data_IF_713594053450
#
_entry.id   IF_713594053450
#
_cell.length_a   1.000
_cell.length_b   1.000
_cell.length_c   1.000
_cell.angle_alpha   90.00
_cell.angle_beta   90.00
_cell.angle_gamma   90.00
#
_symmetry.space_group_name_H-M   'P 1'
#
loop_
_entity.id
_entity.type
_entity.pdbx_description
1 polymer ?
#
# COMPACT_ATOMS: atom_id res chain seq x y z
N UNK A 1 -26.61 43.75 -56.23
CA UNK A 1 -27.03 43.85 -54.86
C UNK A 1 -26.97 41.93 -54.44
N UNK A 2 -25.80 42.12 -52.56
CA UNK A 2 -26.28 41.02 -52.28
C UNK A 2 -27.24 40.70 -51.76
N UNK A 3 -27.40 39.36 -51.32
CA UNK A 3 -26.35 38.27 -50.57
C UNK A 3 -26.58 37.12 -50.78
N UNK A 4 -25.09 36.57 -50.92
CA UNK A 4 -24.77 35.89 -49.67
C UNK A 4 -25.21 34.68 -48.54
N UNK A 5 -25.33 33.46 -49.24
CA UNK A 5 -25.61 32.47 -48.26
C UNK A 5 -24.59 31.34 -47.88
N UNK A 6 -24.65 31.57 -46.23
CA UNK A 6 -23.41 30.73 -45.57
C UNK A 6 -23.69 29.60 -45.89
N UNK A 7 -22.75 28.91 -46.40
CA UNK A 7 -22.82 27.50 -45.60
C UNK A 7 -21.85 26.99 -44.50
N UNK A 8 -22.21 26.68 -43.31
CA UNK A 8 -21.01 26.05 -42.26
C UNK A 8 -20.80 25.12 -42.35
N UNK A 9 -19.75 24.11 -42.24
CA UNK A 9 -19.73 23.04 -42.15
C UNK A 9 -19.71 22.72 -40.67
N UNK A 10 -20.42 21.41 -40.62
CA UNK A 10 -21.27 21.07 -39.48
C UNK A 10 -19.83 20.48 -38.60
N UNK A 11 -20.13 21.26 -36.95
CA UNK A 11 -19.51 20.06 -36.42
C UNK A 11 -18.58 19.09 -36.14
N UNK A 12 -17.41 19.57 -35.41
CA UNK A 12 -16.44 18.48 -34.76
C UNK A 12 -16.14 19.12 -33.55
N UNK A 13 -17.02 19.20 -32.39
CA UNK A 13 -16.95 19.09 -31.05
C UNK A 13 -16.71 17.94 -30.03
N UNK A 14 -16.07 18.08 -29.35
CA UNK A 14 -15.93 17.01 -27.89
C UNK A 14 -16.19 15.30 -27.74
N UNK A 15 -14.54 15.04 -28.30
CA UNK A 15 -14.33 14.30 -27.13
C UNK A 15 -13.23 14.07 -27.02
N UNK A 16 -12.54 15.19 -26.67
CA UNK A 16 -10.94 15.29 -25.84
C UNK A 16 -11.09 16.09 -25.01
N UNK A 17 -11.48 15.97 -23.90
CA UNK A 17 -10.91 16.87 -22.45
C UNK A 17 -11.77 16.17 -21.67
N UNK A 18 -11.33 14.86 -21.29
CA UNK A 18 -11.93 14.38 -19.98
C UNK A 18 -10.60 14.07 -19.18
N UNK A 19 -9.95 15.21 -18.64
CA UNK A 19 -8.62 15.31 -17.89
C UNK A 19 -8.69 16.99 -16.92
N UNK A 20 -9.77 16.88 -16.07
CA UNK A 20 -9.18 18.04 -14.79
C UNK A 20 -10.73 18.09 -14.43
N UNK A 21 -11.12 16.75 -13.91
CA UNK A 21 -12.53 17.59 -12.20
C UNK A 21 -11.15 17.26 -11.24
N UNK A 22 -11.44 18.55 -10.80
CA UNK A 22 -10.92 18.68 -9.44
C UNK A 22 -11.47 17.95 -8.39
N UNK A 23 -10.38 16.53 -8.00
CA UNK A 23 -11.47 16.21 -6.63
C UNK A 23 -11.97 16.87 -5.34
N UNK A 24 -13.42 16.80 -5.09
CA UNK A 24 -13.67 17.60 -4.15
C UNK A 24 -14.20 16.51 -3.27
N UNK A 25 -13.14 15.93 -1.81
CA UNK A 25 -13.61 14.72 -1.02
C UNK A 25 -14.74 15.12 -0.19
N UNK A 26 -15.23 16.04 -0.38
CA UNK A 26 -16.62 16.38 0.51
C UNK A 26 -17.81 15.82 -0.62
N UNK A 27 -17.64 15.07 -1.61
CA UNK A 27 -19.03 14.73 -2.35
C UNK A 27 -18.64 13.40 -2.46
N UNK A 28 -17.49 13.05 -2.19
CA UNK A 28 -17.38 11.22 -1.89
C UNK A 28 -17.61 10.66 -0.70
N UNK A 29 -17.73 11.63 0.25
CA UNK A 29 -17.96 11.48 1.65
C UNK A 29 -19.60 11.80 1.86
N UNK A 30 -20.18 12.61 1.09
CA UNK A 30 -21.71 12.99 1.10
C UNK A 30 -22.49 11.92 1.68
N UNK A 31 -22.37 10.92 1.26
CA UNK A 31 -23.40 9.35 1.14
C UNK A 31 -23.12 8.54 2.52
N UNK A 32 -21.29 8.56 2.31
CA UNK A 32 -21.21 7.50 3.29
C UNK A 32 -21.83 7.72 5.18
N UNK A 33 -22.29 6.45 5.56
CA UNK A 33 -23.07 6.56 6.75
C UNK A 33 -21.91 6.56 7.89
N UNK A 34 -21.66 7.67 8.78
CA UNK A 34 -20.69 7.34 9.65
C UNK A 34 -21.64 7.47 11.08
N UNK A 35 -20.77 6.79 12.10
CA UNK A 35 -21.03 6.59 13.68
C UNK A 35 -19.82 6.88 14.21
N UNK A 36 -20.30 7.34 15.74
CA UNK A 36 -19.12 7.72 16.76
C UNK A 36 -18.81 6.69 17.84
N UNK A 37 -19.44 5.48 16.89
CA UNK A 37 -19.79 4.03 18.27
C UNK A 37 -18.01 3.55 17.81
N UNK A 38 -17.71 2.85 18.93
CA UNK A 38 -16.50 2.71 18.92
C UNK A 38 -16.52 0.81 19.31
N UNK A 39 -16.07 0.34 17.94
CA UNK A 39 -16.37 -1.58 18.50
C UNK A 39 -14.63 -1.96 19.40
N UNK A 40 -15.41 -2.09 20.72
CA UNK A 40 -13.96 -2.96 21.86
C UNK A 40 -14.06 -4.70 21.06
N UNK A 41 -15.44 -4.97 20.97
CA UNK A 41 -15.19 -6.75 20.71
C UNK A 41 -15.98 -7.33 19.56
N UNK A 42 -16.32 -8.39 19.22
CA UNK A 42 -16.92 -8.43 18.32
C UNK A 42 -18.52 -8.82 18.41
N UNK A 43 -18.70 -9.15 19.54
CA UNK A 43 -20.32 -8.58 19.97
C UNK A 43 -21.03 -6.88 19.73
N UNK A 44 -20.52 -6.06 19.52
CA UNK A 44 -20.27 -4.82 19.21
C UNK A 44 -21.06 -4.76 17.76
N UNK A 45 -20.47 -5.64 16.64
CA UNK A 45 -20.40 -5.72 15.74
C UNK A 45 -22.03 -5.94 14.91
N UNK A 46 -22.92 -6.89 15.62
CA UNK A 46 -24.68 -7.07 15.63
C UNK A 46 -25.45 -5.98 15.92
N UNK A 47 -24.57 -5.17 16.96
CA UNK A 47 -25.30 -3.78 17.42
C UNK A 47 -25.44 -2.82 16.90
N UNK A 48 -23.93 -2.53 16.00
CA UNK A 48 -23.76 -0.76 15.30
C UNK A 48 -24.25 -1.40 13.83
N UNK A 49 -23.81 -2.91 12.99
CA UNK A 49 -23.93 -2.70 12.09
C UNK A 49 -25.01 -2.64 11.31
N UNK A 50 -25.99 -3.28 11.18
CA UNK A 50 -27.50 -2.96 11.09
C UNK A 50 -28.12 -1.34 11.13
N UNK A 51 -27.31 -0.69 11.70
CA UNK A 51 -27.83 1.11 11.86
C UNK A 51 -27.46 1.68 10.71
N UNK A 52 -26.13 1.60 10.58
CA UNK A 52 -25.01 2.03 9.11
C UNK A 52 -25.47 1.35 7.66
N UNK A 53 -26.04 -0.16 8.01
CA UNK A 53 -26.51 -0.99 6.79
C UNK A 53 -27.70 -1.20 7.18
N UNK A 54 -29.13 -0.97 6.63
CA UNK A 54 -30.37 -1.50 7.36
C UNK A 54 -30.16 -2.72 6.29
N UNK A 55 -29.64 -2.89 5.00
CA UNK A 55 -29.72 -4.46 4.06
C UNK A 55 -29.10 -5.48 5.11
N UNK A 56 -28.44 -5.53 6.29
CA UNK A 56 -28.25 -6.22 6.96
C UNK A 56 -29.17 -6.28 7.95
N UNK A 57 -29.24 -7.57 8.05
CA UNK A 57 -30.33 -8.10 9.27
C UNK A 57 -29.70 -8.39 10.39
N UNK A 58 -30.19 -8.46 11.51
CA UNK A 58 -29.75 -9.04 12.84
C UNK A 58 -29.21 -9.86 12.94
N UNK A 59 -29.54 -11.12 12.19
CA UNK A 59 -29.00 -12.23 11.90
C UNK A 59 -27.59 -12.31 10.98
N UNK A 60 -26.14 -11.96 11.54
CA UNK A 60 -25.33 -11.95 10.98
C UNK A 60 -24.27 -13.22 11.33
N UNK A 61 -23.74 -13.75 10.39
CA UNK A 61 -22.54 -14.48 10.40
C UNK A 61 -21.02 -14.10 10.52
N UNK A 62 -20.66 -13.43 11.47
CA UNK A 62 -19.16 -13.08 11.64
C UNK A 62 -18.24 -14.11 11.55
N UNK A 63 -17.40 -13.88 10.93
CA UNK A 63 -15.94 -14.83 10.66
C UNK A 63 -14.86 -14.06 10.87
N UNK A 64 -13.92 -13.90 11.75
CA UNK A 64 -12.54 -13.08 11.56
C UNK A 64 -11.77 -13.58 10.70
N UNK A 65 -11.09 -12.39 9.95
CA UNK A 65 -9.98 -13.14 8.57
C UNK A 65 -8.71 -12.81 9.55
N UNK A 66 -7.68 -13.79 9.46
CA UNK A 66 -6.40 -14.33 10.32
C UNK A 66 -5.61 -13.08 9.08
N UNK A 67 -4.73 -12.75 9.19
CA UNK A 67 -3.14 -12.17 8.70
C UNK A 67 -3.11 -10.66 9.14
N UNK A 68 -3.98 -9.58 9.65
CA UNK A 68 -3.65 -7.94 9.87
C UNK A 68 -2.76 -8.08 11.39
N UNK A 69 -1.31 -7.52 10.89
CA UNK A 69 -0.88 -7.31 12.12
C UNK A 69 -1.52 -5.63 12.89
N UNK A 70 -1.64 -4.98 11.92
CA UNK A 70 -2.59 -3.77 12.56
C UNK A 70 -4.02 -3.47 12.83
N UNK A 71 -4.36 -4.26 12.11
CA UNK A 71 -6.12 -3.98 12.05
C UNK A 71 -6.71 -5.29 12.45
N UNK A 72 -7.78 -5.67 13.06
CA UNK A 72 -9.11 -6.18 13.06
C UNK A 72 -9.98 -6.60 12.25
N UNK A 73 -9.94 -7.60 11.53
CA UNK A 73 -10.97 -7.45 10.23
C UNK A 73 -11.80 -8.59 10.51
N UNK A 74 -13.06 -8.24 10.14
CA UNK A 74 -14.15 -9.25 10.28
C UNK A 74 -14.88 -9.30 8.69
N UNK A 75 -15.61 -10.44 8.58
CA UNK A 75 -16.01 -10.89 7.35
C UNK A 75 -17.64 -10.61 7.89
N UNK A 76 -18.44 -10.18 7.28
CA UNK A 76 -19.62 -10.22 8.29
C UNK A 76 -20.73 -10.41 6.78
N UNK A 77 -21.62 -11.29 6.91
CA UNK A 77 -22.52 -11.60 6.14
C UNK A 77 -24.08 -11.79 6.86
N UNK A 78 -25.23 -11.69 5.98
CA UNK A 78 -26.63 -12.04 6.36
C UNK A 78 -26.74 -13.38 6.63
N UNK A 79 -27.54 -14.10 6.87
CA UNK A 79 -27.57 -15.59 7.26
C UNK A 79 -28.71 -15.86 6.19
N UNK A 80 -28.77 -15.35 5.19
CA UNK A 80 -29.97 -15.62 4.21
C UNK A 80 -29.70 -16.18 2.68
N UNK A 81 -30.16 -16.44 2.08
CA UNK A 81 -30.18 -17.13 0.46
C UNK A 81 -29.40 -15.88 -0.76
N UNK A 82 -29.54 -14.81 -0.14
CA UNK A 82 -28.76 -13.84 -0.91
C UNK A 82 -28.10 -12.69 -0.24
N UNK A 83 -26.68 -13.83 -0.10
CA UNK A 83 -26.26 -12.77 1.71
C UNK A 83 -25.19 -11.37 0.69
N UNK A 84 -25.45 -10.24 1.75
CA UNK A 84 -24.61 -9.14 1.75
C UNK A 84 -23.54 -9.54 2.49
N UNK A 85 -22.24 -9.33 1.88
CA UNK A 85 -21.31 -9.67 2.53
C UNK A 85 -20.44 -8.26 2.33
N UNK A 86 -19.79 -8.18 3.41
CA UNK A 86 -19.15 -6.88 4.22
C UNK A 86 -17.80 -7.26 4.77
N UNK A 87 -17.12 -6.40 4.77
CA UNK A 87 -15.45 -6.63 5.07
C UNK A 87 -15.64 -5.30 6.14
N UNK A 88 -15.50 -5.20 7.60
CA UNK A 88 -15.68 -4.68 8.93
C UNK A 88 -14.35 -4.50 8.82
N UNK A 89 -13.72 -3.51 8.96
CA UNK A 89 -12.10 -3.16 9.63
C UNK A 89 -12.21 -2.64 10.74
N UNK A 90 -11.72 -2.82 12.13
CA UNK A 90 -11.54 -1.97 13.05
C UNK A 90 -9.70 -1.74 13.07
N UNK A 91 -9.65 -0.46 13.36
CA UNK A 91 -7.92 0.11 13.36
C UNK A 91 -7.43 -0.56 14.65
N UNK A 92 -6.15 -0.98 14.84
CA UNK A 92 -6.13 -1.53 16.55
C UNK A 92 -5.73 -0.19 16.88
N UNK A 93 -5.40 -0.63 18.79
CA UNK A 93 -5.44 0.38 19.57
C UNK A 93 -3.88 0.85 19.74
N UNK A 94 -2.99 0.39 18.26
CA UNK A 94 -1.84 -0.08 18.58
C UNK A 94 -1.20 2.06 17.91
N UNK A 95 -0.71 2.50 19.20
CA UNK A 95 0.39 4.05 19.17
C UNK A 95 0.89 4.38 17.90
N UNK A 96 0.57 3.37 16.69
CA UNK A 96 1.32 3.92 15.56
C UNK A 96 0.74 5.11 14.89
N UNK A 97 -0.48 5.79 15.20
CA UNK A 97 -1.44 6.38 14.57
C UNK A 97 -2.46 7.00 15.34
N UNK A 98 -2.38 8.43 15.04
CA UNK A 98 -3.54 8.94 16.08
C UNK A 98 -4.66 9.32 15.39
N UNK A 99 -5.52 9.14 16.23
CA UNK A 99 -6.98 9.67 15.69
C UNK A 99 -7.09 10.69 14.15
N UNK A 100 -6.55 11.69 14.41
CA UNK A 100 -6.63 12.39 13.28
C UNK A 100 -5.67 11.85 11.76
N UNK A 101 -4.81 11.25 12.17
CA UNK A 101 -4.47 9.88 11.42
C UNK A 101 -5.44 9.40 10.58
N UNK A 102 -6.22 8.37 11.23
CA UNK A 102 -6.98 7.28 10.74
C UNK A 102 -8.62 8.27 9.78
N UNK A 103 -8.42 9.64 10.75
CA UNK A 103 -9.84 10.04 10.36
C UNK A 103 -9.17 10.67 8.73
N UNK A 104 -7.95 10.90 8.69
CA UNK A 104 -7.37 11.50 7.47
C UNK A 104 -7.36 9.93 6.36
N UNK A 105 -7.12 8.86 7.19
CA UNK A 105 -7.10 7.70 6.19
C UNK A 105 -8.46 7.68 5.35
N UNK A 106 -9.43 7.55 6.18
CA UNK A 106 -10.48 7.38 5.69
C UNK A 106 -11.07 7.86 4.55
N UNK A 107 -10.65 9.47 4.61
CA UNK A 107 -11.23 10.07 3.97
C UNK A 107 -9.97 10.27 2.64
N UNK A 108 -9.24 9.48 2.35
CA UNK A 108 -8.30 8.96 1.54
C UNK A 108 -8.86 7.97 1.00
N UNK A 109 -9.51 6.36 2.13
CA UNK A 109 -9.83 5.55 1.36
C UNK A 109 -11.12 6.17 0.49
N UNK A 110 -11.80 7.12 0.94
CA UNK A 110 -13.19 7.26 0.12
C UNK A 110 -12.94 7.97 -1.22
N UNK A 111 -12.01 8.59 -1.54
CA UNK A 111 -11.22 9.29 -2.66
C UNK A 111 -11.26 8.15 -2.95
N UNK A 112 -10.07 6.92 -2.63
CA UNK A 112 -9.44 5.83 -3.71
C UNK A 112 -11.00 5.11 -4.04
N UNK A 113 -11.92 5.08 -3.04
CA UNK A 113 -12.80 4.05 -3.30
C UNK A 113 -13.66 4.25 -4.54
N UNK A 114 -13.97 5.88 -4.42
CA UNK A 114 -14.59 6.82 -5.25
C UNK A 114 -13.84 6.77 -6.77
N UNK A 115 -12.66 6.42 -6.47
CA UNK A 115 -11.72 6.76 -7.95
C UNK A 115 -11.87 5.18 -8.20
N UNK A 116 -12.75 4.04 -7.82
CA UNK A 116 -12.72 2.86 -8.61
C UNK A 116 -11.44 1.95 -7.77
N UNK A 117 -10.48 2.60 -7.24
CA UNK A 117 -9.03 1.50 -6.94
C UNK A 117 -8.81 1.15 -5.90
N UNK A 118 -9.87 1.56 -4.61
CA UNK A 118 -10.03 0.29 -3.52
C UNK A 118 -11.30 -0.13 -3.37
N UNK A 119 -11.62 -0.98 -2.49
CA UNK A 119 -13.30 -1.49 -2.60
C UNK A 119 -14.21 -0.21 -1.93
N UNK A 120 -15.20 -0.60 -2.55
CA UNK A 120 -16.05 0.99 -1.83
C UNK A 120 -16.12 0.90 -0.75
N UNK A 121 -16.33 2.14 0.31
CA UNK A 121 -16.24 2.57 1.35
C UNK A 121 -18.02 2.68 1.17
N UNK A 122 -18.51 1.55 2.29
CA UNK A 122 -19.64 1.36 2.92
C UNK A 122 -20.48 1.97 4.28
N UNK A 123 -19.74 2.33 5.18
CA UNK A 123 -20.32 3.12 6.06
C UNK A 123 -18.45 2.99 7.09
N UNK A 124 -18.24 4.23 7.69
CA UNK A 124 -17.21 4.71 8.80
C UNK A 124 -17.58 4.45 10.18
N UNK A 125 -16.94 4.24 11.15
CA UNK A 125 -17.47 4.54 12.63
C UNK A 125 -16.05 5.02 13.40
N UNK A 126 -16.59 4.89 14.82
CA UNK A 126 -15.24 5.86 15.46
C UNK A 126 -13.82 5.22 16.07
N UNK A 127 -13.48 3.96 15.41
CA UNK A 127 -12.31 3.08 15.24
C UNK A 127 -12.36 2.48 14.12
N UNK A 128 -12.94 2.44 13.09
CA UNK A 128 -12.88 1.61 11.75
C UNK A 128 -13.86 2.03 10.30
N UNK A 129 -13.76 1.20 9.41
CA UNK A 129 -14.82 1.31 8.35
C UNK A 129 -15.49 0.33 8.43
N UNK A 130 -16.20 0.01 7.18
CA UNK A 130 -16.76 -1.17 6.47
C UNK A 130 -16.65 -0.93 4.89
N UNK A 131 -16.53 -2.03 4.80
CA UNK A 131 -15.81 -1.99 3.04
C UNK A 131 -16.58 -3.04 2.63
N UNK A 132 -16.82 -2.66 0.57
CA UNK A 132 -16.77 -3.78 -0.01
C UNK A 132 -16.16 -5.58 0.28
N UNK A 133 -16.94 -6.55 0.89
CA UNK A 133 -16.31 -7.42 0.46
C UNK A 133 -16.02 -7.96 -1.33
N UNK A 134 -14.99 -7.74 -1.70
CA UNK A 134 -14.30 -8.55 -3.03
C UNK A 134 -14.70 -10.30 -2.94
N UNK A 135 -14.86 -10.46 -4.40
CA UNK A 135 -14.96 -11.97 -4.07
C UNK A 135 -13.67 -12.65 -4.61
N UNK A 136 -12.72 -12.30 -3.57
CA UNK A 136 -11.41 -12.79 -4.41
C UNK A 136 -10.57 -13.42 -3.36
N UNK A 137 -9.32 -13.96 -3.45
CA UNK A 137 -7.88 -14.16 -2.52
C UNK A 137 -7.12 -13.61 -2.37
N UNK A 138 -6.16 -13.45 -1.51
CA UNK A 138 -5.03 -13.00 -1.52
C UNK A 138 -3.96 -14.19 -2.00
N UNK A 139 -2.99 -13.60 -2.74
CA UNK A 139 -2.00 -14.58 -3.59
C UNK A 139 -1.15 -14.89 -2.50
N UNK A 140 -0.23 -16.35 -2.85
CA UNK A 140 0.56 -17.02 -2.23
C UNK A 140 1.87 -16.35 -2.52
N UNK A 141 3.25 -16.28 -1.90
CA UNK A 141 3.88 -15.79 -1.83
C UNK A 141 4.77 -16.90 -3.40
N UNK A 142 4.93 -17.78 -3.79
CA UNK A 142 4.82 -18.60 -4.55
C UNK A 142 4.61 -18.02 -6.21
N UNK A 143 3.46 -17.38 -5.92
CA UNK A 143 2.39 -16.83 -6.98
C UNK A 143 3.28 -15.33 -7.31
N UNK A 144 3.78 -14.18 -6.27
CA UNK A 144 4.27 -13.01 -6.65
C UNK A 144 5.15 -13.08 -8.13
N UNK A 145 5.76 -14.20 -8.25
CA UNK A 145 6.79 -14.37 -9.68
C UNK A 145 5.79 -15.39 -10.54
N UNK A 146 4.84 -15.28 -10.35
CA UNK A 146 3.91 -15.44 -12.14
C UNK A 146 3.57 -14.40 -12.98
N UNK A 147 3.41 -14.80 -13.89
CA UNK A 147 3.78 -13.85 -14.94
C UNK A 147 1.92 -12.50 -15.14
N UNK A 148 0.78 -13.44 -14.74
CA UNK A 148 -0.53 -12.87 -14.53
C UNK A 148 -0.41 -11.83 -13.91
N UNK A 149 0.36 -12.11 -12.26
CA UNK A 149 0.42 -11.20 -11.21
C UNK A 149 1.66 -10.16 -11.38
N UNK A 150 2.66 -10.17 -12.17
CA UNK A 150 3.32 -9.69 -12.64
C UNK A 150 2.87 -8.20 -13.67
N UNK A 151 2.21 -8.95 -14.39
CA UNK A 151 1.26 -7.50 -15.21
C UNK A 151 0.39 -7.01 -14.10
N UNK A 152 -0.73 -8.22 -13.96
CA UNK A 152 -1.87 -7.05 -12.82
C UNK A 152 -1.86 -6.17 -12.13
N UNK A 153 -0.62 -6.66 -11.32
CA UNK A 153 0.06 -5.85 -10.36
C UNK A 153 0.54 -4.12 -10.78
N UNK A 154 1.52 -4.60 -11.44
CA UNK A 154 2.71 -3.29 -12.66
C UNK A 154 1.30 -2.52 -12.97
N UNK A 155 0.16 -3.02 -13.65
CA UNK A 155 -1.28 -2.07 -13.95
C UNK A 155 -1.84 -1.66 -12.79
N UNK A 156 -2.26 -2.31 -11.43
CA UNK A 156 -2.67 -1.67 -10.60
C UNK A 156 -2.07 -0.57 -10.00
N UNK A 157 -0.62 -0.65 -9.43
CA UNK A 157 0.19 0.45 -9.15
C UNK A 157 0.24 1.43 -10.43
N UNK A 158 0.23 1.33 -11.63
CA UNK A 158 0.55 2.30 -12.65
C UNK A 158 -1.05 3.21 -12.53
N UNK A 159 -2.19 2.29 -11.78
CA UNK A 159 -3.16 3.56 -11.71
C UNK A 159 -3.32 3.99 -10.51
N UNK A 160 -2.59 3.81 -9.32
CA UNK A 160 -2.67 4.12 -8.09
C UNK A 160 -1.55 5.64 -8.26
N UNK A 161 -0.25 5.03 -9.19
CA UNK A 161 0.47 6.14 -9.04
C UNK A 161 -0.06 7.37 -10.12
N UNK A 162 -1.29 7.28 -10.66
CA UNK A 162 -2.09 8.40 -11.38
C UNK A 162 -2.96 9.35 -10.39
N UNK A 163 -3.51 8.11 -9.41
CA UNK A 163 -4.39 9.32 -8.60
C UNK A 163 -3.65 10.05 -7.53
N UNK A 164 -3.98 10.97 -7.70
CA UNK A 164 -3.80 12.60 -7.12
C UNK A 164 -4.86 12.76 -5.59
N UNK A 165 -4.51 11.91 -4.29
CA UNK A 165 -5.67 12.47 -3.11
C UNK A 165 -4.99 13.73 -2.91
N UNK A 166 -6.00 14.55 -2.06
CA UNK A 166 -6.34 15.70 -1.28
C UNK A 166 -6.45 15.34 0.19
N UNK A 167 -6.03 16.62 0.94
CA UNK A 167 -6.12 16.36 2.30
C UNK A 167 -4.68 15.55 2.87
N UNK A 168 -4.00 15.59 2.20
CA UNK A 168 -2.42 15.26 2.86
C UNK A 168 -1.11 15.73 2.39
N UNK A 169 -0.15 15.72 3.00
CA UNK A 169 1.21 15.65 2.51
C UNK A 169 1.43 15.49 0.97
N UNK A 170 2.39 16.12 0.34
CA UNK A 170 2.76 15.84 -0.83
C UNK A 170 4.58 15.61 -0.99
N UNK A 171 5.14 15.28 0.06
CA UNK A 171 6.32 15.20 0.60
C UNK A 171 6.68 13.36 0.52
N UNK A 172 8.08 13.14 0.68
CA UNK A 172 7.64 12.28 0.52
C UNK A 172 8.62 10.94 1.91
N UNK A 173 6.68 10.49 2.50
CA UNK A 173 7.02 10.49 3.73
C UNK A 173 8.04 9.29 4.46
N UNK A 174 8.74 8.00 3.89
CA UNK A 174 9.61 7.66 3.78
C UNK A 174 10.74 7.67 5.29
N UNK A 175 10.88 9.35 4.68
CA UNK A 175 12.26 9.72 5.32
C UNK A 175 11.77 10.16 6.92
N UNK A 176 10.42 10.84 6.62
CA UNK A 176 9.70 11.31 8.01
C UNK A 176 9.26 9.34 8.75
N UNK A 177 9.30 8.63 8.15
CA UNK A 177 8.97 7.29 9.15
C UNK A 177 9.98 6.93 9.62
N UNK A 178 10.94 6.53 8.98
CA UNK A 178 12.37 6.15 9.08
C UNK A 178 13.11 7.25 10.39
N UNK A 179 13.02 8.05 10.15
CA UNK A 179 13.31 9.07 11.11
C UNK A 179 13.14 8.93 12.83
N UNK A 180 11.12 8.88 12.44
CA UNK A 180 10.98 8.24 13.39
C UNK A 180 11.03 7.22 14.29
N UNK A 181 11.34 5.93 13.68
CA UNK A 181 11.60 4.31 13.70
C UNK A 181 12.86 4.17 14.41
N UNK A 182 13.87 5.24 13.72
CA UNK A 182 15.45 5.08 13.92
C UNK A 182 15.31 5.74 15.32
N UNK A 183 15.01 6.98 16.00
CA UNK A 183 14.51 6.92 17.08
C UNK A 183 14.01 6.56 17.96
N UNK A 184 13.01 5.77 17.71
CA UNK A 184 12.19 4.87 18.78
C UNK A 184 12.80 3.74 18.73
N UNK A 185 13.85 2.96 18.26
CA UNK A 185 14.65 2.06 17.97
C UNK A 185 15.92 2.24 18.76
N UNK A 186 16.77 3.51 19.21
CA UNK A 186 17.02 3.84 20.10
C UNK A 186 16.78 4.05 21.62
N UNK A 187 15.74 4.01 21.45
CA UNK A 187 14.95 4.41 23.02
C UNK A 187 14.82 2.65 23.38
N UNK A 188 14.40 1.83 22.29
CA UNK A 188 14.11 0.70 22.82
C UNK A 188 15.81 -0.06 22.76
N UNK A 189 16.62 0.30 21.93
CA UNK A 189 18.21 -0.13 22.51
C UNK A 189 18.56 -0.10 23.78
N UNK A 190 18.48 1.24 24.43
CA UNK A 190 18.84 1.48 25.44
C UNK A 190 17.72 0.94 27.12
N UNK A 191 16.85 0.80 26.53
CA UNK A 191 16.10 -0.43 27.45
C UNK A 191 16.86 -1.74 27.23
N UNK A 192 17.54 -2.01 26.38
CA UNK A 192 18.27 -3.34 26.33
C UNK A 192 17.32 -4.72 26.30
N UNK A 193 16.03 -4.43 25.60
CA UNK A 193 15.19 -5.30 24.96
C UNK A 193 15.80 -5.97 23.47
N UNK A 194 16.74 -5.32 22.77
CA UNK A 194 16.79 -5.34 21.66
C UNK A 194 18.07 -6.82 21.99
N UNK A 195 18.67 -7.60 20.95
CA UNK A 195 19.65 -8.13 20.90
C UNK A 195 21.07 -7.25 20.48
N UNK A 196 21.84 -7.81 21.32
CA UNK A 196 23.24 -7.26 21.82
C UNK A 196 24.15 -6.89 20.25
N UNK A 197 23.38 -7.72 19.19
CA UNK A 197 24.95 -8.01 17.94
C UNK A 197 24.09 -6.91 17.23
N UNK A 198 23.00 -6.22 17.49
CA UNK A 198 21.89 -5.26 16.35
C UNK A 198 22.49 -4.15 17.24
N UNK A 199 23.23 -3.25 16.24
CA UNK A 199 23.25 -1.89 16.23
C UNK A 199 22.46 -0.53 15.74
N UNK A 200 21.25 -0.23 16.57
CA UNK A 200 20.70 0.80 15.77
C UNK A 200 21.20 1.85 15.34
N UNK A 201 22.82 2.43 16.29
CA UNK A 201 23.44 3.69 15.59
C UNK A 201 24.21 3.27 14.12
N UNK A 202 24.62 1.75 14.05
CA UNK A 202 25.06 1.19 12.51
C UNK A 202 24.04 1.32 11.45
N UNK A 203 22.99 1.00 12.07
CA UNK A 203 21.44 0.86 11.20
C UNK A 203 21.29 2.41 10.50
N UNK A 204 21.25 3.87 11.60
CA UNK A 204 21.46 5.31 11.46
C UNK A 204 22.34 5.62 10.34
N UNK A 205 23.40 5.14 10.63
CA UNK A 205 24.73 5.32 9.86
C UNK A 205 24.40 4.51 7.88
N UNK A 206 23.81 3.40 8.59
CA UNK A 206 23.26 3.11 6.87
C UNK A 206 22.40 3.54 6.06
N UNK A 207 21.52 3.85 7.03
CA UNK A 207 20.30 5.55 6.18
C UNK A 207 20.73 6.56 6.08
N UNK A 208 21.67 7.02 6.67
CA UNK A 208 22.22 8.27 5.64
C UNK A 208 23.24 8.06 4.60
N UNK A 209 24.18 6.89 4.31
CA UNK A 209 24.48 6.09 3.43
C UNK A 209 23.28 5.88 2.52
N UNK A 210 22.20 5.55 2.31
CA UNK A 210 20.73 5.29 1.19
C UNK A 210 20.44 6.60 0.92
N UNK A 211 20.43 7.40 1.84
CA UNK A 211 19.61 8.58 1.87
C UNK A 211 20.46 9.49 0.80
N UNK A 212 21.80 9.43 0.73
CA UNK A 212 22.96 10.55 0.20
C UNK A 212 22.83 9.63 -1.67
N UNK A 213 23.10 8.48 -1.57
CA UNK A 213 22.80 7.66 -2.92
C UNK A 213 21.60 8.05 -3.82
N UNK A 214 20.44 7.87 -2.90
CA UNK A 214 19.04 8.37 -3.04
C UNK A 214 18.90 9.52 -3.90
N UNK A 215 19.18 10.62 -2.93
CA UNK A 215 19.56 11.97 -3.25
C UNK A 215 19.94 12.28 -5.06
N UNK A 216 20.97 11.57 -5.57
CA UNK A 216 21.53 11.85 -6.97
C UNK A 216 20.44 11.23 -8.26
N UNK A 217 19.06 10.29 -7.82
CA UNK A 217 18.27 9.45 -8.25
C UNK A 217 17.21 10.47 -8.63
N UNK A 218 16.56 10.59 -9.92
CA UNK A 218 15.70 11.25 -10.54
C UNK A 218 14.54 10.55 -10.25
N UNK A 219 13.68 9.74 -9.13
CA UNK A 219 12.54 9.62 -8.78
C UNK A 219 11.29 10.37 -8.62
N UNK A 220 10.33 10.41 -9.16
CA UNK A 220 9.08 11.19 -9.19
C UNK A 220 8.62 11.36 -7.88
N UNK A 221 7.64 12.25 -7.00
CA UNK A 221 7.08 11.91 -5.78
C UNK A 221 5.74 11.55 -6.70
N UNK A 222 4.95 10.45 -5.87
CA UNK A 222 3.62 10.23 -6.74
C UNK A 222 2.93 9.59 -5.31
N UNK A 223 1.71 9.33 -5.78
CA UNK A 223 0.51 8.60 -4.23
C UNK A 223 1.12 7.14 -4.29
N UNK A 224 1.99 6.41 -3.54
CA UNK A 224 2.29 4.72 -3.35
C UNK A 224 1.62 4.27 -2.56
N UNK A 225 1.57 2.68 -3.09
CA UNK A 225 1.09 2.28 -1.95
C UNK A 225 1.82 1.59 -0.68
N UNK A 226 3.38 1.72 -0.51
CA UNK A 226 4.11 1.56 0.13
C UNK A 226 4.31 0.19 0.78
N UNK A 227 3.61 -0.62 1.13
CA UNK A 227 3.26 -2.27 1.28
C UNK A 227 2.42 -3.09 0.33
N UNK A 228 3.47 -3.41 -0.65
CA UNK A 228 3.02 -4.76 -1.77
C UNK A 228 3.19 -5.96 -1.71
N UNK A 229 2.98 -6.46 -0.30
CA UNK A 229 3.11 -8.01 0.46
C UNK A 229 1.95 -8.72 -0.63
N UNK A 230 2.02 -10.09 -0.79
CA UNK A 230 0.83 -10.65 -0.94
C UNK A 230 0.12 -11.08 -0.55
N UNK A 231 -0.14 -10.36 0.69
CA UNK A 231 -1.70 -10.00 1.34
C UNK A 231 -2.40 -9.16 0.76
N UNK A 232 -1.39 -8.00 0.63
CA UNK A 232 -2.82 -6.92 -0.16
C UNK A 232 -3.05 -7.12 -1.39
N UNK A 233 -2.17 -8.35 -2.10
CA UNK A 233 -2.89 -8.36 -3.63
C UNK A 233 -3.71 -9.53 -3.53
N UNK A 234 -5.08 -9.45 -4.57
CA UNK A 234 -6.44 -9.90 -4.42
C UNK A 234 -6.08 -10.42 -6.39
N UNK A 235 -6.26 -11.89 -5.83
CA UNK A 235 -6.54 -12.63 -7.28
C UNK A 235 -8.29 -12.93 -7.62
N UNK A 236 -8.49 -12.66 -7.99
CA UNK A 236 -9.72 -13.11 -8.74
C UNK A 236 -10.07 -14.32 -9.39
N UNK A 237 -11.25 -15.36 -9.75
CA UNK A 237 -11.09 -16.40 -10.66
C UNK A 237 -11.06 -16.72 -12.05
N UNK A 238 -11.10 -14.92 -12.27
CA UNK A 238 -11.27 -14.67 -13.77
C UNK A 238 -10.02 -13.94 -14.35
N UNK A 239 -8.77 -14.32 -13.30
CA UNK A 239 -7.65 -14.10 -13.03
C UNK A 239 -7.20 -11.91 -13.26
N UNK A 240 -8.21 -11.19 -13.04
CA UNK A 240 -8.00 -9.98 -12.46
C UNK A 240 -7.23 -9.98 -11.13
N UNK A 241 -6.38 -8.98 -11.51
CA UNK A 241 -5.46 -8.63 -9.92
C UNK A 241 -5.90 -7.25 -9.70
N UNK A 242 -6.43 -7.10 -7.72
CA UNK A 242 -6.58 -5.84 -7.11
C UNK A 242 -5.44 -6.05 -6.19
N UNK A 243 -5.11 -4.68 -6.31
CA UNK A 243 -4.21 -3.94 -5.02
C UNK A 243 -5.42 -3.50 -3.46
N UNK A 244 -4.83 -4.19 -2.22
CA UNK A 244 -6.23 -3.70 -0.86
C UNK A 244 -4.96 -3.15 0.11
N UNK A 245 -5.68 -2.41 0.97
CA UNK A 245 -4.60 -2.46 2.19
C UNK A 245 -3.64 -0.98 1.86
N UNK A 246 -4.23 -0.07 2.08
CA UNK A 246 -3.94 1.45 1.58
C UNK A 246 -3.48 2.37 3.36
N UNK A 247 -3.09 1.22 4.19
CA UNK A 247 -3.15 2.03 5.58
C UNK A 247 -1.76 2.84 5.40
N UNK A 248 -0.26 1.77 4.41
CA UNK A 248 1.16 2.77 4.58
C UNK A 248 0.89 3.96 3.52
N UNK A 249 -0.06 3.97 2.30
CA UNK A 249 -0.09 4.84 1.18
C UNK A 249 -0.15 6.15 1.64
N UNK A 250 0.96 6.61 0.80
CA UNK A 250 1.58 8.40 1.09
C UNK A 250 1.84 9.04 -0.01
N UNK A 251 1.87 9.82 -0.41
CA UNK A 251 3.04 10.65 -0.92
C UNK A 251 4.81 9.75 -0.69
N UNK A 252 5.13 9.21 -2.07
CA UNK A 252 6.61 8.63 -1.42
C UNK A 252 7.33 8.44 -3.61
N UNK A 253 8.52 8.27 -3.50
CA UNK A 253 8.98 8.15 -4.45
C UNK A 253 8.85 6.93 -5.25
N UNK A 254 8.31 7.01 -6.53
CA UNK A 254 7.94 5.38 -7.36
C UNK A 254 9.02 4.21 -7.30
N UNK A 255 10.37 5.00 -7.44
CA UNK A 255 11.52 3.94 -7.14
C UNK A 255 11.23 3.27 -5.77
N UNK A 256 10.68 3.45 -4.87
CA UNK A 256 10.49 3.33 -3.62
C UNK A 256 9.85 1.54 -3.50
N UNK A 257 8.22 2.43 -4.05
CA UNK A 257 7.33 1.52 -4.14
C UNK A 257 7.26 0.22 -5.16
N UNK A 258 8.11 0.69 -6.23
CA UNK A 258 8.58 -0.92 -7.18
C UNK A 258 9.81 -1.45 -6.16
N UNK A 259 10.57 -0.88 -5.85
CA UNK A 259 11.95 -1.88 -5.35
C UNK A 259 10.96 -2.42 -4.10
N UNK A 260 9.96 -2.19 -3.30
CA UNK A 260 9.47 -2.35 -2.09
C UNK A 260 8.40 -3.85 -2.87
N UNK A 261 7.49 -3.95 -3.90
CA UNK A 261 7.17 -5.07 -4.49
C UNK A 261 8.26 -6.10 -4.98
N UNK A 262 9.16 -5.73 -5.14
CA UNK A 262 10.18 -6.86 -5.72
C UNK A 262 10.79 -7.25 -4.89
N UNK A 263 11.16 -6.46 -3.81
CA UNK A 263 11.58 -6.78 -2.40
C UNK A 263 10.85 -7.68 -1.56
N UNK A 264 9.16 -7.64 -1.90
CA UNK A 264 8.17 -8.76 -1.44
C UNK A 264 8.28 -9.93 -1.70
N UNK A 265 8.82 -9.80 -3.10
CA UNK A 265 8.41 -11.34 -3.74
C UNK A 265 10.14 -12.51 -2.93
N UNK A 266 10.59 -12.15 -2.34
CA UNK A 266 11.72 -12.89 -1.27
C UNK A 266 10.86 -13.01 -0.02
N UNK A 267 9.89 -12.46 0.08
CA UNK A 267 8.68 -12.85 1.21
C UNK A 267 9.41 -11.90 2.65
N UNK A 268 9.45 -12.55 4.05
CA UNK A 268 9.64 -12.42 5.24
C UNK A 268 8.48 -11.75 5.99
N UNK A 269 7.38 -11.63 5.57
CA UNK A 269 6.65 -11.06 6.19
C UNK A 269 5.19 -12.17 6.90
N UNK A 270 5.48 -13.29 6.11
CA UNK A 270 4.99 -14.82 6.41
C UNK A 270 6.26 -15.25 7.79
N UNK A 271 6.98 -15.51 8.02
CA UNK A 271 7.81 -16.39 8.84
C UNK A 271 8.94 -15.66 9.26
N UNK A 272 9.05 -14.40 8.97
CA UNK A 272 10.34 -13.34 9.33
C UNK A 272 11.85 -13.64 8.07
N UNK A 273 11.33 -14.87 7.19
CA UNK A 273 12.48 -15.38 6.58
C UNK A 273 12.51 -14.77 5.13
N UNK A 274 13.26 -13.85 4.74
CA UNK A 274 13.64 -13.42 3.17
C UNK A 274 14.61 -14.34 2.66
N UNK A 275 14.14 -14.56 1.26
CA UNK A 275 14.60 -15.23 0.63
C UNK A 275 15.25 -14.76 -0.85
N UNK A 276 16.18 -14.45 -0.72
CA UNK A 276 17.10 -14.07 -1.32
C UNK A 276 17.24 -14.50 -3.13
N UNK A 277 16.84 -15.94 -3.16
CA UNK A 277 17.08 -16.53 -4.77
C UNK A 277 15.26 -16.55 -5.15
N UNK A 278 14.27 -16.02 -4.92
CA UNK A 278 13.37 -15.26 -5.05
C UNK A 278 13.20 -13.93 -5.55
N UNK A 279 14.24 -13.38 -5.53
CA UNK A 279 14.18 -11.94 -5.70
C UNK A 279 13.48 -12.00 -7.59
N UNK A 280 13.19 -11.26 -8.33
CA UNK A 280 12.51 -11.03 -9.43
C UNK A 280 14.49 -11.14 -10.23
N UNK A 281 13.99 -11.70 -11.22
CA UNK A 281 14.99 -12.26 -12.38
C UNK A 281 15.08 -10.79 -13.27
N UNK A 282 15.82 -9.86 -14.13
CA UNK A 282 16.46 -9.01 -14.79
C UNK A 282 14.74 -9.03 -15.87
N UNK A 283 14.53 -10.00 -16.36
CA UNK A 283 13.70 -10.22 -16.99
C UNK A 283 11.89 -9.80 -16.91
N UNK A 284 11.88 -10.71 -15.87
CA UNK A 284 10.73 -9.90 -14.62
C UNK A 284 10.13 -8.68 -14.60
N UNK A 285 11.58 -8.01 -14.27
CA UNK A 285 11.74 -6.64 -13.44
C UNK A 285 11.47 -5.66 -15.11
N UNK A 286 11.98 -6.14 -15.82
CA UNK A 286 11.81 -5.41 -17.37
C UNK A 286 10.20 -5.79 -17.69
N UNK A 287 10.24 -6.86 -17.55
CA UNK A 287 8.49 -6.68 -18.30
C UNK A 287 7.48 -6.19 -17.32
N UNK A 288 7.46 -5.74 -15.68
CA UNK A 288 7.18 -5.11 -14.85
C UNK A 288 7.08 -3.81 -15.31
N UNK A 289 8.14 -2.79 -15.37
CA UNK A 289 8.79 -1.67 -16.04
C UNK A 289 7.77 -1.44 -17.13
N UNK A 290 7.79 -2.61 -18.07
CA UNK A 290 7.49 -2.48 -19.62
C UNK A 290 5.93 -1.67 -19.53
N UNK A 291 5.12 -2.64 -18.91
CA UNK A 291 3.81 -3.16 -18.60
C UNK A 291 3.35 -1.61 -17.47
N UNK A 292 4.20 -1.24 -16.92
CA UNK A 292 4.07 -0.27 -15.85
C UNK A 292 3.82 1.24 -16.33
N UNK A 293 4.97 1.66 -17.10
CA UNK A 293 5.26 2.42 -18.07
C UNK A 293 4.14 2.68 -19.37
N UNK A 294 3.35 1.37 -19.93
CA UNK A 294 2.52 1.37 -20.45
C UNK A 294 1.25 1.62 -20.50
N UNK A 295 0.66 1.20 -19.13
CA UNK A 295 -0.10 1.98 -18.22
C UNK A 295 -0.41 3.18 -17.78
N UNK A 296 0.87 3.54 -17.65
CA UNK A 296 0.85 5.28 -17.24
C UNK A 296 0.69 6.44 -18.80
N UNK A 297 0.81 5.48 -19.40
CA UNK A 297 0.66 5.96 -20.66
C UNK A 297 1.57 6.75 -21.16
N UNK A 298 3.02 6.37 -20.47
CA UNK A 298 4.43 7.01 -20.93
C UNK A 298 5.21 6.18 -21.88
N UNK A 299 6.13 6.96 -22.41
CA UNK A 299 6.92 6.26 -23.57
C UNK A 299 7.46 4.85 -22.77
N UNK A 300 7.81 3.86 -23.58
CA UNK A 300 8.37 2.75 -23.22
C UNK A 300 9.53 2.21 -24.41
N UNK A 301 10.26 2.98 -24.44
CA UNK A 301 11.42 2.48 -25.14
C UNK A 301 12.83 1.98 -23.96
N UNK A 302 13.75 1.72 -24.72
CA UNK A 302 14.69 1.08 -24.16
C UNK A 302 15.16 1.57 -22.28
N UNK A 303 15.11 3.59 -23.10
CA UNK A 303 16.42 4.41 -22.10
C UNK A 303 15.05 4.41 -21.00
N UNK A 304 13.56 4.57 -21.30
CA UNK A 304 12.54 4.93 -20.12
C UNK A 304 12.53 3.87 -19.12
N UNK A 305 12.58 2.80 -20.24
CA UNK A 305 12.77 1.39 -19.02
C UNK A 305 13.78 1.33 -18.18
N UNK A 306 15.05 1.42 -18.64
CA UNK A 306 16.25 1.58 -17.55
C UNK A 306 16.44 2.46 -17.05
N UNK A 307 15.92 3.84 -16.87
CA UNK A 307 15.44 4.68 -16.31
C UNK A 307 14.44 3.97 -14.57
N UNK A 308 13.63 3.68 -15.34
CA UNK A 308 12.44 3.19 -14.02
C UNK A 308 13.37 1.50 -13.56
N UNK A 309 13.78 1.14 -14.03
CA UNK A 309 14.93 -0.07 -13.25
C UNK A 309 16.15 0.52 -12.60
N UNK A 310 16.66 1.48 -12.93
CA UNK A 310 17.76 2.06 -11.88
C UNK A 310 16.80 2.66 -10.73
N UNK A 311 15.67 3.48 -10.93
CA UNK A 311 15.11 4.47 -9.64
C UNK A 311 14.66 2.73 -8.70
N UNK A 312 14.04 2.33 -9.23
CA UNK A 312 13.98 1.15 -8.57
C UNK A 312 15.11 0.33 -7.79
N UNK A 313 15.90 0.30 -8.33
CA UNK A 313 17.59 -0.50 -8.19
C UNK A 313 18.29 0.15 -7.12
N UNK A 314 18.06 1.64 -6.92
CA UNK A 314 18.74 2.35 -5.69
C UNK A 314 17.96 2.59 -4.67
N UNK A 315 16.46 2.43 -4.92
CA UNK A 315 15.25 2.40 -3.35
C UNK A 315 15.37 0.67 -3.19
N UNK A 316 16.25 -0.12 -3.79
CA UNK A 316 15.83 -1.56 -3.40
C UNK A 316 16.59 -1.36 -1.68
N UNK A 317 17.87 -1.17 -1.73
CA UNK A 317 18.53 -1.16 -0.51
C UNK A 317 17.89 -0.56 0.75
N UNK A 318 17.22 0.45 0.13
CA UNK A 318 16.30 1.36 1.01
C UNK A 318 14.57 1.00 2.00
N UNK A 319 14.08 -0.27 0.92
CA UNK A 319 13.41 -0.84 1.54
C UNK A 319 13.69 -2.47 2.61
N UNK A 320 14.82 -2.40 2.74
CA UNK A 320 15.69 -3.11 3.48
C UNK A 320 15.88 -2.66 5.23
N UNK A 321 16.09 -1.37 4.77
CA UNK A 321 16.49 -0.57 6.35
C UNK A 321 15.24 -0.03 6.69
N UNK A 322 13.60 0.23 5.92
CA UNK A 322 12.48 0.91 6.49
C UNK A 322 11.52 -0.46 7.23
N UNK A 323 11.51 -1.72 6.44
CA UNK A 323 11.26 -2.66 7.33
C UNK A 323 12.27 -3.38 8.09
N UNK A 324 13.37 -3.29 8.26
CA UNK A 324 14.26 -3.72 9.32
C UNK A 324 13.91 -2.66 10.70
N UNK A 325 13.81 -1.60 10.58
CA UNK A 325 13.65 -0.77 11.87
C UNK A 325 11.82 -0.70 12.48
N UNK A 326 11.06 -0.55 11.05
CA UNK A 326 9.97 -0.93 11.57
C UNK A 326 9.78 -2.13 12.03
N UNK A 327 10.39 -3.02 12.10
CA UNK A 327 10.56 -4.53 13.20
C UNK A 327 10.86 -4.41 14.41
N UNK A 328 11.79 -3.35 14.34
CA UNK A 328 13.02 -3.28 15.36
C UNK A 328 11.82 -2.66 16.77
N UNK A 329 10.89 -1.65 16.15
CA UNK A 329 10.12 -0.91 16.32
C UNK A 329 8.68 -1.78 17.06
N UNK A 330 8.58 -2.63 16.17
CA UNK A 330 7.60 -3.63 16.58
C UNK A 330 7.98 -4.63 17.33
N UNK A 331 9.35 -5.22 17.63
CA UNK A 331 9.23 -6.31 18.48
C UNK A 331 9.18 -5.82 20.19
N UNK A 332 8.78 -4.05 20.21
CA UNK A 332 9.00 -4.24 21.80
C UNK A 332 7.00 -3.88 22.04
N UNK A 333 6.73 -3.64 20.96
CA UNK A 333 4.99 -2.91 21.05
C UNK A 333 4.10 -3.72 20.33
N UNK A 334 4.39 -4.80 19.66
CA UNK A 334 3.41 -5.49 18.84
C UNK A 334 2.56 -6.93 19.89
N UNK A 335 1.48 -7.07 19.78
CA UNK A 335 0.73 -8.03 20.41
C UNK A 335 0.58 -9.27 19.53
N UNK A 336 1.00 -8.91 18.19
CA UNK A 336 0.89 -9.96 16.88
C UNK A 336 1.71 -11.07 17.62
N UNK A 337 1.66 -12.19 17.24
CA UNK A 337 2.86 -13.28 17.00
C UNK A 337 3.59 -13.85 15.75
N UNK A 338 4.57 -12.69 15.57
CA UNK A 338 5.32 -12.59 14.37
C UNK A 338 6.49 -12.43 15.06
N UNK A 339 8.10 -13.08 14.12
CA UNK A 339 9.53 -13.21 14.62
C UNK A 339 10.02 -12.20 14.57
N UNK A 340 9.25 -10.45 14.97
CA UNK A 340 10.05 -9.19 14.57
C UNK A 340 11.52 -9.05 14.46
N UNK A 341 12.24 -9.47 15.59
CA UNK A 341 13.54 -9.48 15.45
C UNK A 341 14.35 -10.55 14.64
N UNK A 342 13.73 -11.41 13.85
CA UNK A 342 14.03 -12.11 13.21
C UNK A 342 13.99 -11.75 11.50
N UNK A 343 12.83 -11.19 11.47
CA UNK A 343 12.56 -10.46 10.62
C UNK A 343 13.12 -9.07 10.15
N UNK A 344 13.92 -8.56 11.42
CA UNK A 344 14.63 -7.04 11.06
C UNK A 344 16.03 -7.62 10.90
N UNK A 345 16.76 -8.91 11.41
CA UNK A 345 17.70 -9.27 11.26
C UNK A 345 18.14 -9.74 9.85
N UNK A 346 16.98 -10.49 9.13
CA UNK A 346 16.97 -11.01 7.83
C UNK A 346 17.25 -9.61 6.93
N UNK A 347 16.19 -8.67 7.14
CA UNK A 347 16.28 -7.39 6.49
C UNK A 347 17.44 -6.54 6.55
N UNK A 348 18.52 -6.45 7.47
CA UNK A 348 19.79 -5.92 7.42
C UNK A 348 20.65 -7.03 7.03
N UNK A 349 20.28 -8.37 7.19
CA UNK A 349 21.22 -9.45 6.36
C UNK A 349 21.55 -9.09 5.02
N UNK A 350 20.19 -9.25 4.17
CA UNK A 350 20.15 -8.59 2.79
C UNK A 350 20.68 -7.29 2.73
N UNK A 351 20.34 -6.62 3.18
CA UNK A 351 21.21 -5.31 3.56
C UNK A 351 22.55 -5.22 3.31
N UNK A 352 23.11 -5.82 4.02
CA UNK A 352 24.27 -5.38 4.12
C UNK A 352 25.34 -6.43 2.96
N UNK A 353 24.30 -7.39 2.56
CA UNK A 353 25.02 -7.97 1.20
C UNK A 353 25.21 -7.49 0.05
N UNK A 354 24.10 -6.70 -0.20
CA UNK A 354 23.62 -5.82 -1.51
C UNK A 354 24.34 -4.55 -1.55
N UNK A 355 24.57 -4.32 -0.30
CA UNK A 355 25.12 -3.31 0.09
C UNK A 355 27.08 -3.03 -0.47
N UNK A 356 27.43 -4.24 -0.11
CA UNK A 356 28.81 -4.76 -0.36
C UNK A 356 28.97 -4.96 -1.71
N UNK A 357 27.84 -5.57 -2.30
CA UNK A 357 28.05 -5.46 -3.54
C UNK A 357 28.36 -4.14 -4.91
N UNK A 358 27.92 -3.63 -4.21
CA UNK A 358 27.39 -2.51 -5.08
C UNK A 358 29.23 -1.55 -4.90
N UNK A 359 29.84 -1.48 -3.58
CA UNK A 359 30.91 -1.09 -3.38
C UNK A 359 32.30 -1.71 -3.94
N UNK A 360 32.00 -3.21 -4.56
CA UNK A 360 33.12 -4.15 -4.92
C UNK A 360 33.04 -3.79 -6.52
N UNK A 361 32.03 -2.73 -7.42
CA UNK A 361 31.71 -2.63 -8.86
C UNK A 361 32.20 -0.96 -9.36
N UNK A 362 32.61 -0.30 -8.31
CA UNK A 362 33.63 0.75 -8.41
C UNK A 362 35.03 0.60 -8.15
#
# INVERSE_FOLDING_TARGET
MSPSTSASPARRSEATCAHKAQYNSASALANIRRSNHIIRSEADIPELLPSLLPALSRSLNIKRVPGGITNRIFKVSTATSDPLSVLVRVFGSTEVFTPEQRETENDVFAQLAHAGIAPRLLAVFGNGRVEQLLDARPIQLDEMLSDHVCVGVAKAMAQLHHFRPSGISKEARVWEDIDAWANDALRIEQKGTLPQHISVKQCIEWVKSVRIRTDKVVSPIIYAHNDLLCGNILLFENKDVRIIDFEYSSYNYRGFDIANFFSECMGGTIDGCVHPDKYPTAEYRKKFCETYLRERGMTCDQEAVSNLLNEAAEFDLLTHLYWGLWALVQSDSSTVDFPYTKFAEARFSEFCKRFRSIGQGE
#
